data_IF_570333210648
#
_entry.id   IF_570333210648
#
_cell.length_a   1.000
_cell.length_b   1.000
_cell.length_c   1.000
_cell.angle_alpha   90.00
_cell.angle_beta   90.00
_cell.angle_gamma   90.00
#
_symmetry.space_group_name_H-M   'P 1'
#
loop_
_entity.id
_entity.type
_entity.pdbx_description
1 polymer ?
#
# COMPACT_ATOMS: atom_id res chain seq x y z
N UNK A 1 -5.03 -9.30 4.89
CA UNK A 1 -3.99 -9.28 4.10
C UNK A 1 -3.58 -10.73 4.64
N UNK A 2 -2.74 -11.47 4.33
CA UNK A 2 -2.23 -12.72 4.39
C UNK A 2 -0.70 -12.07 5.09
N UNK A 3 -0.45 -12.75 6.29
CA UNK A 3 0.94 -12.78 6.83
C UNK A 3 1.83 -13.63 5.84
N UNK A 4 3.24 -13.70 6.39
CA UNK A 4 3.84 -14.97 5.58
C UNK A 4 3.87 -16.49 6.68
N UNK A 5 3.39 -15.96 7.83
CA UNK A 5 3.05 -17.41 8.23
C UNK A 5 1.90 -18.00 7.83
N UNK A 6 0.91 -17.56 6.75
CA UNK A 6 -0.17 -18.44 5.76
C UNK A 6 -0.03 -18.81 4.48
N UNK A 7 1.34 -18.46 4.85
CA UNK A 7 1.65 -18.65 3.34
C UNK A 7 3.33 -19.60 3.48
N UNK A 8 4.27 -19.68 4.05
CA UNK A 8 5.15 -20.10 4.30
C UNK A 8 5.10 -21.57 5.35
N UNK A 9 4.28 -22.29 4.31
CA UNK A 9 3.80 -23.63 4.94
C UNK A 9 3.97 -24.63 4.09
N UNK A 10 3.95 -26.11 4.47
CA UNK A 10 4.14 -27.17 3.91
C UNK A 10 3.15 -27.19 2.52
N UNK A 11 2.09 -26.21 2.75
CA UNK A 11 1.18 -26.26 1.47
C UNK A 11 1.16 -25.13 0.45
N UNK A 12 1.72 -24.28 1.22
CA UNK A 12 1.67 -22.68 0.42
C UNK A 12 3.20 -22.54 -0.70
N UNK A 13 4.24 -22.90 -0.01
CA UNK A 13 5.36 -22.38 -0.06
C UNK A 13 6.10 -23.67 -1.23
N UNK A 14 6.52 -23.72 -2.43
CA UNK A 14 7.37 -24.29 -3.30
C UNK A 14 8.74 -24.05 -3.16
N UNK A 15 9.60 -24.35 -2.63
CA UNK A 15 10.95 -23.88 -2.83
C UNK A 15 11.44 -23.85 -3.85
N UNK A 16 11.50 -24.55 -4.88
CA UNK A 16 11.92 -25.22 -6.12
C UNK A 16 11.37 -23.99 -7.23
N UNK A 17 10.06 -23.30 -6.75
CA UNK A 17 9.86 -21.81 -7.55
C UNK A 17 9.69 -20.94 -7.22
N UNK A 18 9.05 -21.04 -5.56
CA UNK A 18 9.11 -19.40 -4.73
C UNK A 18 10.37 -19.06 -4.65
N UNK A 19 11.65 -18.59 -5.44
CA UNK A 19 13.10 -18.53 -5.02
C UNK A 19 13.45 -17.09 -4.93
N UNK A 20 12.34 -15.89 -5.28
CA UNK A 20 12.51 -14.67 -5.38
C UNK A 20 11.68 -14.25 -4.37
N UNK A 21 11.78 -12.57 -3.84
CA UNK A 21 10.99 -12.20 -2.82
C UNK A 21 11.03 -10.46 -3.70
N UNK A 22 10.07 -10.00 -3.73
CA UNK A 22 10.17 -8.38 -4.38
C UNK A 22 9.82 -8.09 -2.77
N UNK A 23 11.06 -6.98 -2.83
CA UNK A 23 11.30 -5.79 -1.26
C UNK A 23 10.86 -4.65 -2.01
N UNK A 24 10.63 -4.29 -2.89
CA UNK A 24 10.35 -2.75 -3.03
C UNK A 24 10.09 -3.11 -4.71
N UNK A 25 9.36 -2.17 -5.12
CA UNK A 25 8.26 -1.74 -6.32
C UNK A 25 8.07 0.06 -6.90
N UNK A 26 7.63 0.05 -7.18
CA UNK A 26 6.90 1.80 -7.71
C UNK A 26 5.42 1.92 -7.04
N UNK A 27 5.04 1.25 -6.35
CA UNK A 27 4.22 1.14 -5.28
C UNK A 27 4.86 1.19 -3.67
N UNK A 28 5.84 1.03 -3.65
CA UNK A 28 6.66 1.46 -2.37
C UNK A 28 7.30 -0.20 -1.90
N UNK A 29 7.51 0.07 -0.47
CA UNK A 29 8.38 -1.41 0.00
C UNK A 29 7.65 -1.80 1.25
N UNK A 30 8.10 -2.91 1.45
CA UNK A 30 6.95 -4.01 2.75
C UNK A 30 8.17 -3.87 3.73
N UNK A 31 9.44 -3.15 3.81
CA UNK A 31 10.56 -3.56 5.16
C UNK A 31 10.98 -2.23 5.86
N UNK A 32 10.62 -1.04 5.20
CA UNK A 32 10.60 0.18 6.36
C UNK A 32 9.73 0.65 6.84
N UNK A 33 9.47 0.43 7.93
CA UNK A 33 8.34 0.97 9.24
C UNK A 33 8.45 2.77 8.91
N UNK A 34 7.32 3.29 8.80
CA UNK A 34 7.21 4.91 8.54
C UNK A 34 5.53 5.22 9.28
N UNK A 35 5.73 6.03 10.19
CA UNK A 35 5.03 6.46 10.79
C UNK A 35 3.67 7.35 10.10
N UNK A 36 4.01 7.06 8.69
CA UNK A 36 3.03 7.27 7.36
C UNK A 36 2.57 6.44 6.77
N UNK A 37 1.10 6.26 6.54
CA UNK A 37 0.38 5.38 5.50
C UNK A 37 -0.63 5.75 4.79
N UNK A 38 -0.84 4.96 3.64
CA UNK A 38 -2.46 5.09 2.82
C UNK A 38 -3.28 5.15 3.55
N UNK A 39 -3.48 3.72 4.44
CA UNK A 39 -4.85 3.52 5.35
C UNK A 39 -4.15 3.35 6.90
N UNK A 40 -4.59 3.45 7.54
CA UNK A 40 -4.84 2.68 9.02
C UNK A 40 -5.44 1.00 9.07
N UNK A 41 -5.02 0.29 9.43
CA UNK A 41 -5.69 -1.05 9.89
C UNK A 41 -5.83 -1.02 11.23
N UNK A 42 -7.35 -1.52 11.30
CA UNK A 42 -7.80 -1.85 12.74
C UNK A 42 -7.71 -3.21 13.25
N UNK A 43 -7.73 -2.88 14.25
CA UNK A 43 -7.59 -4.61 14.98
C UNK A 43 -8.80 -5.23 14.26
N UNK A 44 -9.83 -5.01 13.77
CA UNK A 44 -11.54 -5.80 13.02
C UNK A 44 -10.99 -6.23 12.07
N UNK A 45 -9.62 -5.32 11.12
CA UNK A 45 -9.64 -5.89 9.97
C UNK A 45 -10.03 -4.58 8.88
N UNK A 46 -11.00 -3.36 9.79
CA UNK A 46 -11.31 -2.55 8.44
C UNK A 46 -10.55 -1.43 8.60
N UNK A 47 -10.33 -0.57 7.45
CA UNK A 47 -9.80 0.42 7.18
C UNK A 47 -10.25 1.92 7.24
N UNK A 48 -9.45 2.62 8.14
CA UNK A 48 -9.63 3.95 8.03
C UNK A 48 -8.73 4.90 7.40
N UNK A 49 -9.28 6.22 7.39
CA UNK A 49 -8.37 7.31 6.86
C UNK A 49 -7.61 8.08 7.26
N UNK A 50 -6.37 7.95 7.55
CA UNK A 50 -5.33 8.79 8.35
C UNK A 50 -5.63 10.20 7.30
N UNK A 51 -5.30 10.77 9.14
CA UNK A 51 -4.90 12.67 8.22
C UNK A 51 -3.81 12.97 7.68
N UNK A 52 -4.03 13.61 7.04
CA UNK A 52 -2.67 14.30 6.02
C UNK A 52 -1.23 15.00 7.01
N UNK A 53 -0.17 14.75 6.73
CA UNK A 53 1.05 15.46 7.91
C UNK A 53 1.23 16.26 6.79
N UNK A 54 2.24 16.92 7.44
CA UNK A 54 3.22 17.86 6.45
C UNK A 54 3.73 17.17 5.08
N UNK A 55 4.17 16.39 5.41
CA UNK A 55 5.16 15.51 4.72
C UNK A 55 4.49 14.57 3.59
N UNK A 56 2.86 14.34 3.85
CA UNK A 56 2.67 13.01 3.59
C UNK A 56 0.80 13.31 3.27
N UNK A 57 0.24 13.20 1.85
CA UNK A 57 -1.27 13.38 2.15
C UNK A 57 -1.57 12.12 1.43
N UNK A 58 -2.59 10.99 2.24
CA UNK A 58 -3.42 10.03 1.83
C UNK A 58 -4.44 10.31 0.88
N UNK A 59 -4.00 9.46 -0.18
CA UNK A 59 -5.28 9.10 -1.87
C UNK A 59 -6.69 9.45 -1.20
N UNK A 60 -6.85 8.75 0.37
CA UNK A 60 -8.30 8.65 0.34
C UNK A 60 -8.53 9.99 1.36
N UNK A 61 -8.00 10.75 1.44
CA UNK A 61 -8.09 12.27 2.26
C UNK A 61 -8.15 13.19 0.89
N UNK A 62 -7.53 13.00 0.00
CA UNK A 62 -7.38 13.87 -1.53
C UNK A 62 -9.28 13.61 -2.00
N UNK A 63 -9.14 12.17 -2.06
CA UNK A 63 -11.04 11.91 -2.48
C UNK A 63 -11.83 12.52 -1.87
N UNK A 64 -12.05 12.91 -0.54
CA UNK A 64 -12.74 13.36 0.47
C UNK A 64 -12.71 14.58 -0.13
N UNK A 65 -11.79 15.70 -0.01
CA UNK A 65 -11.18 16.97 -0.63
C UNK A 65 -11.90 17.17 -1.93
N UNK A 66 -11.63 16.33 -2.80
CA UNK A 66 -12.28 16.38 -4.18
C UNK A 66 -14.03 16.48 -4.08
N UNK A 67 -14.51 15.62 -3.61
CA UNK A 67 -15.79 15.14 -3.22
C UNK A 67 -16.47 16.75 -2.62
N UNK A 68 -15.86 17.12 -1.65
CA UNK A 68 -15.91 18.56 -0.89
C UNK A 68 -15.90 19.87 -1.97
N UNK A 69 -15.11 19.62 -2.98
CA UNK A 69 -15.19 20.90 -4.22
C UNK A 69 -16.24 20.58 -4.75
N UNK A 70 -17.18 19.45 -4.88
CA UNK A 70 -18.40 19.44 -5.59
C UNK A 70 -20.04 19.30 -4.37
N UNK A 71 -19.36 19.72 -4.04
CA UNK A 71 -20.76 20.17 -2.56
C UNK A 71 -21.44 21.54 -2.94
N UNK A 72 -21.40 22.19 -4.12
CA UNK A 72 -21.57 23.48 -3.91
C UNK A 72 -23.48 23.47 -3.58
N UNK A 73 -24.00 22.74 -4.24
CA UNK A 73 -25.10 22.56 -4.12
C UNK A 73 -25.94 21.47 -3.29
N UNK A 74 -25.49 21.04 -2.24
CA UNK A 74 -26.08 20.33 -1.14
C UNK A 74 -26.00 20.62 -0.01
N UNK A 75 -26.62 20.72 1.16
CA UNK A 75 -26.25 20.69 2.57
C UNK A 75 -25.12 20.19 3.40
N UNK A 76 -25.14 21.26 4.29
CA UNK A 76 -23.60 20.40 4.95
C UNK A 76 -23.20 19.26 5.73
N UNK A 77 -24.90 18.79 5.56
CA UNK A 77 -24.94 16.97 6.42
C UNK A 77 -24.99 16.09 5.05
N UNK A 78 -25.48 16.55 3.40
CA UNK A 78 -25.30 15.35 2.83
C UNK A 78 -23.93 15.80 2.22
N UNK A 79 -23.27 16.79 2.25
CA UNK A 79 -21.65 17.30 1.77
C UNK A 79 -20.93 16.33 2.49
N UNK A 80 -20.81 16.39 4.44
CA UNK A 80 -20.02 15.54 5.05
C UNK A 80 -20.09 14.29 5.07
N UNK A 81 -21.39 13.28 4.58
CA UNK A 81 -21.73 12.38 4.40
C UNK A 81 -21.30 11.68 2.90
N UNK A 82 -21.59 12.74 1.93
CA UNK A 82 -19.90 12.03 0.45
C UNK A 82 -18.82 12.77 0.76
N UNK A 83 -18.14 13.12 1.70
CA UNK A 83 -16.71 13.00 1.54
C UNK A 83 -16.46 11.52 2.37
N UNK A 84 -17.13 11.39 3.53
CA UNK A 84 -16.80 10.28 4.29
C UNK A 84 -17.05 9.26 3.50
N UNK A 85 -17.88 8.98 2.30
CA UNK A 85 -18.37 8.08 1.49
C UNK A 85 -17.11 7.92 0.11
N UNK A 86 -16.27 9.08 0.33
CA UNK A 86 -15.57 9.25 -1.06
C UNK A 86 -14.05 8.63 -0.24
N UNK A 87 -13.99 8.75 0.97
CA UNK A 87 -12.75 8.65 1.67
C UNK A 87 -12.83 6.77 1.94
N UNK A 88 -13.78 6.43 2.31
CA UNK A 88 -13.97 4.72 1.99
C UNK A 88 -14.00 4.32 0.74
N UNK A 89 -14.07 4.74 -0.08
CA UNK A 89 -14.47 4.39 -1.29
C UNK A 89 -12.97 4.30 -1.88
N UNK A 90 -12.43 5.29 -1.37
CA UNK A 90 -10.92 5.58 -2.10
C UNK A 90 -10.12 4.35 -1.41
N UNK A 91 -10.10 4.17 -0.02
CA UNK A 91 -9.35 2.97 0.82
C UNK A 91 -9.67 1.74 -0.01
N UNK A 92 -11.46 1.77 -0.26
CA UNK A 92 -11.21 0.14 -0.59
C UNK A 92 -10.68 0.25 -1.89
N UNK A 93 -10.55 0.93 -3.01
CA UNK A 93 -10.40 1.61 -4.42
C UNK A 93 -8.58 0.91 -4.42
N UNK A 94 -8.12 1.23 -3.00
CA UNK A 94 -6.45 1.45 -3.21
C UNK A 94 -5.68 1.80 -4.32
N UNK A 95 -4.70 1.25 -4.78
CA UNK A 95 -4.13 2.09 -5.91
C UNK A 95 -4.85 2.69 -7.09
N UNK A 96 -6.18 2.18 -7.15
CA UNK A 96 -6.85 3.11 -8.24
C UNK A 96 -7.65 3.88 -7.96
N UNK A 97 -7.59 4.24 -6.76
CA UNK A 97 -8.56 5.46 -6.51
C UNK A 97 -9.04 6.66 -7.16
N UNK A 98 -8.36 6.96 -7.93
CA UNK A 98 -8.33 7.89 -9.12
C UNK A 98 -9.37 7.67 -10.08
N UNK A 99 -9.61 5.98 -9.88
CA UNK A 99 -11.25 5.61 -10.40
C UNK A 99 -12.66 5.89 -10.30
N UNK A 100 -12.27 6.15 -8.73
CA UNK A 100 -13.50 6.17 -7.72
C UNK A 100 -14.31 7.47 -8.18
N UNK A 101 -13.92 8.12 -9.00
CA UNK A 101 -14.26 9.47 -9.49
C UNK A 101 -14.14 9.89 -10.85
N UNK A 102 -15.10 9.29 -11.79
CA UNK A 102 -15.00 9.43 -13.45
C UNK A 102 -14.77 10.70 -13.81
N UNK A 103 -14.50 12.07 -13.03
CA UNK A 103 -14.57 13.29 -13.57
C UNK A 103 -13.32 13.99 -12.57
N UNK A 104 -12.42 13.16 -12.26
CA UNK A 104 -11.10 13.60 -11.82
C UNK A 104 -10.20 13.37 -12.85
N UNK A 105 -9.52 14.92 -13.05
CA UNK A 105 -7.87 14.56 -13.32
C UNK A 105 -6.96 13.71 -12.66
N UNK A 106 -6.18 13.24 -13.78
CA UNK A 106 -4.87 13.09 -13.07
C UNK A 106 -3.97 13.82 -12.42
N UNK A 107 -4.00 15.14 -12.38
CA UNK A 107 -3.67 16.23 -11.67
C UNK A 107 -3.68 16.95 -10.67
N UNK A 108 -5.21 16.03 -10.49
CA UNK A 108 -5.79 16.04 -8.75
C UNK A 108 -5.54 14.91 -8.18
N UNK A 109 -4.48 14.28 -8.57
CA UNK A 109 -3.69 12.80 -7.68
C UNK A 109 -2.31 12.90 -7.40
N UNK A 110 -1.72 13.81 -8.24
CA UNK A 110 0.05 14.06 -8.76
C UNK A 110 0.31 13.94 -7.22
N UNK A 111 0.06 14.34 -5.96
CA UNK A 111 0.60 14.88 -5.08
C UNK A 111 0.17 13.29 -3.48
N UNK A 112 -1.06 12.99 -4.03
CA UNK A 112 -1.20 11.99 -2.76
C UNK A 112 -0.26 10.80 -2.70
N UNK A 113 -0.36 10.18 -1.55
CA UNK A 113 0.12 8.48 -1.29
C UNK A 113 1.81 9.27 -1.53
N UNK A 114 2.53 10.26 -1.64
CA UNK A 114 3.65 10.56 -1.99
C UNK A 114 4.01 10.88 -0.84
N UNK A 115 5.29 10.94 0.02
CA UNK A 115 6.39 11.54 0.41
C UNK A 115 7.02 12.91 -0.15
N UNK A 116 6.97 13.89 0.66
CA UNK A 116 7.77 15.21 0.02
C UNK A 116 8.94 15.29 -0.33
N UNK A 117 9.54 14.79 0.77
CA UNK A 117 11.23 14.46 1.08
C UNK A 117 11.56 13.20 1.32
N UNK A 118 11.01 12.16 1.20
CA UNK A 118 11.11 10.79 1.60
C UNK A 118 11.34 9.80 0.21
N UNK A 119 11.40 9.00 -0.35
CA UNK A 119 11.40 7.68 -0.99
C UNK A 119 9.42 7.28 -0.75
N UNK A 120 9.35 6.31 -1.67
CA UNK A 120 8.30 5.92 -1.00
C UNK A 120 7.51 5.42 0.60
N UNK A 121 6.46 5.84 0.68
CA UNK A 121 5.80 5.38 1.91
C UNK A 121 6.29 3.29 1.63
N UNK A 122 6.05 3.10 3.21
CA UNK A 122 6.00 1.95 3.29
C UNK A 122 4.58 1.42 2.72
N UNK A 123 4.62 0.55 1.75
CA UNK A 123 3.91 -0.02 1.06
C UNK A 123 3.12 -1.05 1.86
N UNK A 124 1.38 -0.73 2.68
CA UNK A 124 0.76 -1.52 3.33
C UNK A 124 1.40 -2.02 4.32
N UNK A 125 2.52 -1.50 4.79
CA UNK A 125 3.30 -1.64 5.88
C UNK A 125 2.81 -2.67 6.92
N UNK A 126 2.94 -3.93 7.13
CA UNK A 126 2.47 -4.47 8.22
C UNK A 126 3.61 -5.69 8.43
N UNK A 127 4.23 -5.85 9.71
CA UNK A 127 5.56 -6.27 10.05
C UNK A 127 5.43 -8.00 9.30
N UNK A 128 4.22 -8.73 9.56
CA UNK A 128 4.21 -9.61 9.21
C UNK A 128 4.33 -10.47 7.46
N UNK A 129 4.37 -9.18 6.83
CA UNK A 129 4.54 -9.20 5.47
C UNK A 129 5.93 -8.88 5.36
N UNK A 130 6.74 -8.65 5.77
CA UNK A 130 8.32 -8.17 5.25
C UNK A 130 8.93 -9.10 4.96
N UNK A 131 10.18 -9.20 4.16
CA UNK A 131 10.91 -9.96 3.74
C UNK A 131 11.83 -10.07 4.97
N UNK A 132 12.13 -9.14 6.11
CA UNK A 132 12.35 -10.14 7.35
C UNK A 132 11.80 -10.67 8.03
N UNK A 133 10.58 -10.42 8.19
CA UNK A 133 9.62 -11.48 9.16
C UNK A 133 9.66 -12.71 8.37
N UNK A 134 9.62 -12.97 7.11
CA UNK A 134 9.42 -14.25 6.30
C UNK A 134 11.18 -14.74 6.17
N UNK A 135 12.21 -14.26 6.64
CA UNK A 135 13.64 -14.62 6.92
C UNK A 135 13.31 -15.11 8.80
N UNK A 136 12.95 -14.52 9.09
CA UNK A 136 12.63 -14.89 10.54
C UNK A 136 12.05 -16.37 11.32
N UNK A 137 10.62 -16.20 10.26
CA UNK A 137 9.85 -17.45 10.66
C UNK A 137 10.85 -18.79 10.18
N UNK A 138 10.37 -19.64 10.98
CA UNK A 138 10.79 -21.35 10.82
C UNK A 138 9.34 -22.10 10.65
N UNK A 139 9.49 -22.72 9.27
CA UNK A 139 8.44 -23.82 9.68
C UNK A 139 8.55 -25.45 10.76
N UNK A 140 8.07 -25.46 11.45
CA UNK A 140 7.85 -26.54 12.65
C UNK A 140 6.66 -27.94 12.21
N UNK A 141 6.19 -27.70 11.25
CA UNK A 141 5.19 -28.68 10.62
C UNK A 141 5.58 -30.02 10.29
N UNK A 142 7.23 -30.09 10.05
CA UNK A 142 7.75 -31.33 9.96
C UNK A 142 8.21 -31.87 11.01
N UNK A 143 7.88 -33.52 11.17
CA UNK A 143 8.34 -33.66 12.44
C UNK A 143 10.11 -33.87 12.34
N UNK A 144 10.93 -33.13 11.86
CA UNK A 144 11.89 -33.01 12.27
C UNK A 144 12.27 -31.90 12.80
N UNK A 145 13.53 -32.68 13.63
CA UNK A 145 14.19 -31.91 14.92
C UNK A 145 14.98 -30.84 14.73
N UNK A 146 15.05 -30.18 12.69
CA UNK A 146 15.83 -28.70 12.70
C UNK A 146 14.60 -28.16 11.86
N UNK A 147 13.98 -27.31 12.27
CA UNK A 147 12.82 -26.42 11.87
C UNK A 147 13.32 -25.96 10.25
N UNK A 148 12.76 -26.39 9.15
CA UNK A 148 12.62 -25.36 7.48
C UNK A 148 12.86 -24.56 8.07
N UNK A 149 14.07 -23.27 7.35
CA UNK A 149 14.50 -22.07 6.89
C UNK A 149 14.03 -21.55 5.73
N UNK A 150 13.27 -20.13 5.68
CA UNK A 150 13.27 -19.66 4.34
C UNK A 150 14.16 -18.77 3.94
N UNK A 151 14.99 -19.32 2.23
CA UNK A 151 15.86 -18.50 2.03
C UNK A 151 15.38 -18.07 0.49
N UNK A 152 15.59 -16.93 0.10
CA UNK A 152 14.82 -15.95 -1.09
C UNK A 152 16.33 -15.24 -1.43
N UNK A 153 16.33 -14.87 -3.01
CA UNK A 153 16.92 -14.08 -3.96
C UNK A 153 15.94 -12.71 -3.39
N UNK A 154 16.55 -11.75 -3.44
CA UNK A 154 16.19 -10.40 -3.55
C UNK A 154 15.48 -9.71 -4.76
N UNK A 155 14.73 -9.00 -5.12
CA UNK A 155 14.52 -8.21 -6.31
C UNK A 155 13.85 -7.25 -5.81
N UNK A 156 13.88 -6.09 -6.40
CA UNK A 156 13.61 -4.66 -6.33
C UNK A 156 13.42 -3.98 -7.61
N UNK A 157 12.21 -3.61 -8.43
CA UNK A 157 12.26 -2.84 -9.39
C UNK A 157 11.70 -1.24 -9.24
N UNK A 158 11.44 -0.47 -10.25
CA UNK A 158 10.51 0.69 -10.37
C UNK A 158 8.99 0.82 -10.80
N UNK A 159 8.96 -0.83 -11.00
CA UNK A 159 7.53 -1.12 -11.52
C UNK A 159 6.93 0.07 -12.92
N UNK A 160 7.85 0.27 -13.59
CA UNK A 160 7.25 1.25 -14.30
C UNK A 160 6.28 0.50 -15.43
N UNK A 161 5.42 1.17 -15.45
CA UNK A 161 4.47 0.44 -16.80
C UNK A 161 4.50 1.81 -17.89
N UNK A 162 5.52 2.26 -18.16
CA UNK A 162 5.63 3.15 -19.49
C UNK A 162 6.94 3.05 -20.37
N UNK A 163 6.88 1.71 -20.13
CA UNK A 163 8.53 1.34 -20.84
C UNK A 163 9.88 2.49 -20.58
N UNK A 164 9.15 3.19 -19.49
CA UNK A 164 10.77 4.15 -19.71
C UNK A 164 11.49 4.04 -18.39
N UNK A 165 12.64 3.33 -18.57
CA UNK A 165 13.68 2.70 -17.82
C UNK A 165 14.04 3.94 -16.63
N UNK A 166 14.37 3.75 -14.97
CA UNK A 166 14.67 4.45 -14.17
C UNK A 166 13.83 5.54 -13.95
N UNK A 167 12.15 5.57 -14.29
CA UNK A 167 11.84 6.33 -14.25
C UNK A 167 10.00 6.40 -13.24
N UNK A 168 9.92 5.03 -13.21
CA UNK A 168 8.69 4.52 -12.57
C UNK A 168 8.69 5.03 -10.94
N UNK A 169 9.66 5.28 -10.68
CA UNK A 169 9.70 5.67 -8.93
C UNK A 169 8.84 6.94 -8.27
N UNK A 170 9.18 7.79 -8.23
CA UNK A 170 8.65 9.02 -7.99
C UNK A 170 8.53 9.66 -9.57
N UNK A 171 7.09 9.88 -9.58
CA UNK A 171 6.87 10.44 -11.06
C UNK A 171 6.82 12.07 -10.26
N UNK A 172 7.04 12.60 -10.17
CA UNK A 172 6.83 14.48 -9.87
C UNK A 172 6.78 15.04 -10.85
N UNK A 173 7.53 14.67 -12.14
CA UNK A 173 7.61 15.01 -13.45
C UNK A 173 7.09 14.68 -14.30
N UNK A 174 5.49 14.43 -14.76
CA UNK A 174 5.24 14.20 -15.91
C UNK A 174 4.58 14.96 -16.47
#
# INVERSE_FOLDING_TARGET
GTSWDNRLNDQGHDPSKQILLEIMSGHGNSEEFRDIASANFLQDGEMSCPEPTEDFLPCCWQAGELQKKRCDDLSDAECSARVELAKKYALAGGPYTNMVFPEAKPEEWLNCDQCTDCFKPAFNYRPKQSAQYALAISNFDTDEDTPQRYNFGFIASTDDHTARPGTGYKQYER
#
